data_IF_191748972550
#
_entry.id   IF_191748972550
#
_cell.length_a   1.000
_cell.length_b   1.000
_cell.length_c   1.000
_cell.angle_alpha   90.00
_cell.angle_beta   90.00
_cell.angle_gamma   90.00
#
_symmetry.space_group_name_H-M   'P 1'
#
loop_
_entity.id
_entity.type
_entity.pdbx_description
1 polymer ?
#
# COMPACT_ATOMS: atom_id res chain seq x y z
N UNK A 1 -0.26 -5.25 21.04
CA UNK A 1 -0.46 -5.03 19.83
C UNK A 1 0.16 -4.43 19.12
N UNK A 2 1.12 -3.73 18.98
CA UNK A 2 2.11 -2.94 17.73
C UNK A 2 3.60 -4.06 17.37
N UNK A 3 3.57 -4.18 18.75
CA UNK A 3 5.00 -5.46 18.32
C UNK A 3 4.17 -6.30 17.13
N UNK A 4 3.22 -6.94 17.32
CA UNK A 4 2.15 -7.97 16.54
C UNK A 4 2.26 -7.41 15.20
N UNK A 5 1.51 -5.88 15.16
CA UNK A 5 1.78 -5.78 13.86
C UNK A 5 2.81 -5.63 12.99
N UNK A 6 4.17 -4.85 13.69
CA UNK A 6 5.56 -4.68 13.04
C UNK A 6 5.92 -6.09 12.51
N UNK A 7 6.17 -7.14 13.68
CA UNK A 7 6.71 -8.42 13.05
C UNK A 7 5.40 -9.44 12.03
N UNK A 8 4.44 -8.91 12.56
CA UNK A 8 3.48 -9.35 10.92
C UNK A 8 3.51 -8.72 9.53
N UNK A 9 3.81 -7.26 9.66
CA UNK A 9 3.97 -6.46 8.41
C UNK A 9 5.22 -6.89 7.89
N UNK A 10 6.17 -7.24 8.48
CA UNK A 10 7.53 -6.86 8.02
C UNK A 10 7.86 -8.47 7.07
N UNK A 11 6.81 -9.45 8.02
CA UNK A 11 6.72 -10.54 6.87
C UNK A 11 6.00 -10.90 5.47
N UNK A 12 5.06 -9.67 6.04
CA UNK A 12 4.46 -9.08 4.73
C UNK A 12 4.72 -8.34 3.76
N UNK A 13 5.95 -7.53 4.18
CA UNK A 13 6.72 -6.95 3.32
C UNK A 13 7.65 -7.72 2.25
N UNK A 14 8.48 -8.94 2.93
CA UNK A 14 8.60 -9.91 2.29
C UNK A 14 8.01 -10.33 0.96
N UNK A 15 7.09 -10.71 1.39
CA UNK A 15 6.13 -11.72 0.56
C UNK A 15 5.62 -10.83 -0.51
N UNK A 16 5.36 -9.67 -0.26
CA UNK A 16 4.85 -8.65 -1.36
C UNK A 16 5.99 -8.43 -2.45
N UNK A 17 7.02 -8.10 -1.80
CA UNK A 17 8.47 -7.99 -2.63
C UNK A 17 9.11 -9.38 -3.74
N UNK A 18 8.46 -10.07 -3.10
CA UNK A 18 9.09 -11.39 -4.13
C UNK A 18 7.44 -11.50 -4.92
N UNK A 19 6.25 -11.52 -4.23
CA UNK A 19 5.26 -11.68 -5.41
C UNK A 19 5.08 -10.31 -6.36
N UNK A 20 5.48 -9.37 -6.28
CA UNK A 20 5.86 -8.38 -7.15
C UNK A 20 6.95 -8.39 -8.25
N UNK A 21 8.16 -8.76 -7.59
CA UNK A 21 9.48 -9.56 -8.70
C UNK A 21 8.94 -10.18 -9.27
N UNK A 22 8.00 -11.59 -9.19
CA UNK A 22 7.46 -12.00 -10.14
C UNK A 22 6.02 -11.72 -11.26
N UNK A 23 5.30 -10.88 -10.60
CA UNK A 23 4.22 -10.51 -11.41
C UNK A 23 3.87 -9.44 -12.55
N UNK A 24 5.19 -8.31 -11.91
CA UNK A 24 5.32 -7.19 -12.47
C UNK A 24 3.62 -6.17 -12.80
N UNK A 25 2.80 -6.57 -11.74
CA UNK A 25 1.45 -5.99 -12.22
C UNK A 25 1.28 -5.56 -10.93
N UNK A 26 2.13 -4.24 -10.72
CA UNK A 26 1.89 -2.98 -9.56
C UNK A 26 0.41 -3.27 -9.03
N UNK A 27 -0.19 -2.75 -10.33
CA UNK A 27 -1.96 -2.53 -9.69
C UNK A 27 -2.72 -3.89 -9.72
N UNK A 28 -2.48 -4.65 -9.81
CA UNK A 28 -3.74 -5.92 -9.42
C UNK A 28 -3.05 -6.51 -8.07
N UNK A 29 -1.68 -6.28 -7.73
CA UNK A 29 -1.26 -6.50 -6.07
C UNK A 29 -1.76 -5.49 -5.21
N UNK A 30 -1.49 -4.18 -5.69
CA UNK A 30 -1.72 -3.16 -4.75
C UNK A 30 -3.43 -3.61 -4.41
N UNK A 31 -4.32 -3.13 -5.54
CA UNK A 31 -5.72 -3.15 -5.53
C UNK A 31 -6.02 -4.28 -4.17
N UNK A 32 -5.37 -5.61 -4.66
CA UNK A 32 -5.52 -6.66 -4.00
C UNK A 32 -5.62 -6.63 -2.27
N UNK A 33 -4.49 -5.98 -2.31
CA UNK A 33 -3.84 -5.35 -0.69
C UNK A 33 -4.94 -4.59 0.18
N UNK A 34 -5.44 -3.51 -0.77
CA UNK A 34 -6.31 -2.69 -0.67
C UNK A 34 -7.77 -3.15 0.51
N UNK A 35 -8.04 -4.20 -0.59
CA UNK A 35 -9.23 -4.60 0.07
C UNK A 35 -8.99 -5.37 1.04
N UNK A 36 -8.22 -6.22 1.03
CA UNK A 36 -7.89 -7.07 1.96
C UNK A 36 -7.76 -6.38 3.01
N UNK A 37 -6.96 -5.53 3.06
CA UNK A 37 -6.86 -4.24 4.57
C UNK A 37 -8.07 -3.79 4.65
N UNK A 38 -8.91 -3.47 3.69
CA UNK A 38 -10.42 -2.71 4.21
C UNK A 38 -11.12 -3.77 5.17
N UNK A 39 -11.64 -5.24 4.91
CA UNK A 39 -11.91 -6.07 5.06
C UNK A 39 -11.76 -6.44 6.38
N UNK A 40 -10.40 -6.51 6.28
CA UNK A 40 -9.30 -6.66 7.76
C UNK A 40 -9.74 -5.79 8.83
N UNK A 41 -9.82 -4.62 8.50
CA UNK A 41 -9.88 -3.22 9.34
C UNK A 41 -11.76 -3.55 9.07
N UNK A 42 -12.93 -3.14 8.65
CA UNK A 42 -13.83 -3.89 8.83
C UNK A 42 -14.06 -5.51 10.36
N UNK A 43 -13.22 -6.17 10.18
CA UNK A 43 -13.16 -7.27 11.05
C UNK A 43 -12.77 -6.44 12.46
N UNK A 44 -11.48 -6.09 12.15
CA UNK A 44 -11.33 -5.33 13.18
C UNK A 44 -12.05 -4.33 14.03
N UNK A 45 -13.11 -3.51 13.34
CA UNK A 45 -13.85 -2.67 13.83
C UNK A 45 -15.18 -4.01 14.70
N UNK A 46 -15.55 -4.78 13.73
CA UNK A 46 -16.49 -5.85 14.48
C UNK A 46 -16.12 -6.04 16.02
N UNK A 47 -14.83 -6.64 16.02
CA UNK A 47 -13.78 -6.97 17.41
C UNK A 47 -13.84 -5.91 18.46
N UNK A 48 -14.14 -5.33 17.93
CA UNK A 48 -14.10 -3.97 19.17
C UNK A 48 -15.36 -3.56 19.90
N UNK A 49 -16.32 -4.21 19.03
CA UNK A 49 -17.63 -4.50 19.37
C UNK A 49 -17.81 -5.22 20.65
N UNK A 50 -17.34 -6.17 19.86
CA UNK A 50 -17.25 -7.86 21.16
C UNK A 50 -16.74 -7.75 22.39
N UNK A 51 -15.56 -6.74 22.25
CA UNK A 51 -14.30 -6.35 23.22
C UNK A 51 -13.51 -7.61 23.66
N UNK A 52 -13.09 -8.43 22.76
CA UNK A 52 -12.75 -9.90 22.92
C UNK A 52 -10.98 -9.53 22.48
N UNK A 53 -9.93 -9.46 23.69
CA UNK A 53 -8.85 -8.59 23.63
C UNK A 53 -8.13 -10.15 22.54
N UNK A 54 -8.59 -11.46 22.80
CA UNK A 54 -7.43 -11.85 22.01
C UNK A 54 -7.73 -12.39 20.33
N UNK A 55 -8.90 -11.67 20.01
CA UNK A 55 -9.56 -11.48 18.58
C UNK A 55 -8.58 -10.73 18.01
N UNK A 56 -8.60 -9.04 19.03
CA UNK A 56 -8.33 -8.18 18.22
C UNK A 56 -6.58 -8.23 17.94
N UNK A 57 -5.79 -8.98 18.81
CA UNK A 57 -4.13 -9.45 18.81
C UNK A 57 -4.18 -10.14 17.20
N UNK A 58 -5.35 -11.16 16.92
CA UNK A 58 -5.08 -11.82 15.60
C UNK A 58 -5.43 -10.71 14.57
N UNK A 59 -6.49 -10.14 14.44
CA UNK A 59 -6.86 -9.29 13.85
C UNK A 59 -5.78 -7.94 13.24
N UNK A 60 -5.09 -7.16 14.40
CA UNK A 60 -4.13 -6.39 13.88
C UNK A 60 -3.27 -7.01 13.39
N UNK A 61 -3.01 -8.41 13.82
CA UNK A 61 -1.49 -9.09 13.17
C UNK A 61 -1.73 -9.18 11.22
N UNK A 62 -2.95 -9.53 11.21
CA UNK A 62 -3.15 -9.66 9.60
C UNK A 62 -3.24 -7.88 8.94
N UNK A 63 -3.53 -7.00 9.85
CA UNK A 63 -3.73 -5.73 9.47
C UNK A 63 -2.55 -5.37 9.18
N UNK A 64 -1.69 -5.73 9.78
CA UNK A 64 -0.17 -5.22 9.85
C UNK A 64 0.63 -5.77 8.55
N UNK A 65 -0.04 -7.27 8.50
CA UNK A 65 0.81 -8.07 7.40
C UNK A 65 0.56 -7.05 5.86
N UNK A 66 -0.96 -6.85 5.67
CA UNK A 66 -1.86 -6.32 4.66
C UNK A 66 -1.26 -4.74 4.50
N UNK A 67 -1.26 -4.17 5.57
CA UNK A 67 -1.12 -3.07 5.47
C UNK A 67 0.62 -2.63 5.00
N UNK A 68 1.54 -3.17 6.16
CA UNK A 68 2.96 -2.88 5.56
C UNK A 68 3.39 -3.42 4.47
N UNK A 69 3.01 -4.50 3.84
CA UNK A 69 2.76 -5.26 2.01
C UNK A 69 2.56 -3.87 1.38
N UNK A 70 1.55 -2.67 1.22
CA UNK A 70 1.56 -1.57 0.47
C UNK A 70 3.02 -0.63 0.37
N UNK A 71 4.09 -0.80 1.42
CA UNK A 71 5.23 0.53 1.22
C UNK A 71 6.09 -0.10 0.39
N UNK A 72 6.44 -1.46 0.36
CA UNK A 72 7.54 -1.77 -1.29
C UNK A 72 6.85 -1.71 -2.40
N UNK A 73 5.39 -1.80 -2.70
CA UNK A 73 4.75 -1.76 -3.48
C UNK A 73 4.51 -0.47 -4.13
N UNK A 74 4.36 0.51 -3.49
CA UNK A 74 4.31 2.18 -3.76
C UNK A 74 5.87 2.55 -3.96
N UNK A 75 6.76 2.21 -3.63
CA UNK A 75 8.36 2.57 -3.86
C UNK A 75 8.46 2.12 -5.43
N UNK A 76 7.73 0.70 -6.01
CA UNK A 76 8.58 0.30 -6.88
C UNK A 76 7.88 1.10 -7.92
N UNK A 77 6.37 1.25 -8.04
CA UNK A 77 5.49 1.72 -8.58
C UNK A 77 5.46 3.48 -8.72
N UNK A 78 6.21 4.07 -7.87
CA UNK A 78 7.04 5.22 -7.91
C UNK A 78 8.08 5.34 -8.69
N UNK A 79 9.35 4.32 -8.85
CA UNK A 79 10.44 4.70 -9.53
C UNK A 79 10.08 4.20 -10.61
N UNK A 80 8.93 3.24 -11.42
CA UNK A 80 8.41 3.39 -12.56
C UNK A 80 7.94 4.39 -13.41
N UNK A 81 7.14 5.08 -12.69
CA UNK A 81 6.69 6.41 -13.04
C UNK A 81 7.26 7.44 -13.32
N UNK A 82 8.23 7.02 -12.70
CA UNK A 82 9.28 8.67 -12.28
C UNK A 82 10.92 8.22 -13.13
N UNK A 83 10.72 7.13 -14.32
CA UNK A 83 11.69 6.65 -14.72
C UNK A 83 12.55 7.82 -15.62
N UNK A 84 13.60 7.83 -15.85
CA UNK A 84 15.01 7.42 -15.16
C UNK A 84 15.75 8.22 -13.86
N UNK A 85 14.83 8.61 -12.94
CA UNK A 85 14.97 8.84 -11.23
C UNK A 85 16.07 7.93 -11.04
N UNK A 86 16.76 8.17 -9.57
CA UNK A 86 17.29 7.26 -9.05
C UNK A 86 16.23 6.64 -7.67
N UNK A 87 16.24 5.25 -7.52
CA UNK A 87 15.60 4.56 -6.41
C UNK A 87 15.66 5.41 -5.03
N UNK A 88 17.01 6.19 -5.14
CA UNK A 88 16.97 6.45 -3.57
C UNK A 88 16.07 8.12 -3.56
N UNK A 89 16.19 8.36 -4.17
CA UNK A 89 15.28 9.90 -4.41
C UNK A 89 14.03 9.41 -4.41
N UNK A 90 13.06 8.31 -5.29
CA UNK A 90 11.79 8.34 -4.82
C UNK A 90 11.30 7.66 -3.31
N UNK A 91 12.28 6.83 -2.66
CA UNK A 91 11.94 6.14 -1.80
C UNK A 91 12.10 7.38 -0.63
N UNK A 92 12.73 8.91 -0.62
CA UNK A 92 12.96 9.40 0.60
C UNK A 92 11.93 10.29 0.03
N UNK A 93 11.39 10.63 -0.76
CA UNK A 93 10.26 11.44 -1.51
C UNK A 93 9.18 11.04 -0.64
N UNK A 94 8.57 9.92 -1.07
CA UNK A 94 7.80 8.59 -0.20
C UNK A 94 7.56 8.68 1.13
N UNK A 95 8.57 8.70 1.22
CA UNK A 95 8.64 8.45 2.88
C UNK A 95 8.03 9.57 3.57
N UNK A 96 9.18 10.69 3.10
CA UNK A 96 9.01 12.13 3.68
C UNK A 96 7.45 12.67 3.58
N UNK A 97 6.80 11.99 2.04
CA UNK A 97 5.18 12.47 2.30
C UNK A 97 4.31 11.71 3.21
N UNK A 98 4.82 9.91 3.35
CA UNK A 98 4.19 9.27 4.40
C UNK A 98 4.18 10.28 6.02
N UNK A 99 5.15 10.85 6.18
CA UNK A 99 5.76 11.65 7.21
C UNK A 99 4.83 12.41 7.66
N UNK A 100 4.79 13.55 6.65
CA UNK A 100 3.78 14.52 6.65
C UNK A 100 2.42 14.39 6.84
N UNK A 101 1.94 13.60 6.18
CA UNK A 101 0.47 13.07 6.17
C UNK A 101 0.09 11.97 7.20
N UNK A 102 0.86 11.40 8.11
CA UNK A 102 1.17 10.54 9.08
C UNK A 102 0.66 11.78 10.43
N UNK A 103 1.66 12.32 10.43
CA UNK A 103 2.01 13.56 11.48
C UNK A 103 -0.23 13.93 11.28
N UNK A 104 -0.96 14.79 10.20
CA UNK A 104 -1.96 15.08 10.36
C UNK A 104 -3.38 14.49 10.32
N UNK A 105 -2.62 12.95 9.63
CA UNK A 105 -3.89 11.89 9.93
C UNK A 105 -3.86 11.46 12.02
N UNK A 106 -2.86 11.40 12.13
CA UNK A 106 -2.67 10.73 13.54
C UNK A 106 -3.36 11.97 14.04
N UNK A 107 -3.24 13.07 14.11
CA UNK A 107 -3.51 14.51 14.81
C UNK A 107 -5.38 14.31 14.86
N UNK A 108 -5.54 14.57 13.35
CA UNK A 108 -7.26 13.99 13.09
C UNK A 108 -7.57 12.80 13.80
N UNK A 109 -7.19 11.76 13.84
CA UNK A 109 -7.49 10.45 14.33
C UNK A 109 -7.89 10.48 15.89
N UNK A 110 -6.86 11.30 16.76
CA UNK A 110 -6.07 11.23 18.34
C UNK A 110 -7.43 12.13 18.40
N UNK A 111 -7.85 13.33 17.55
CA UNK A 111 -8.80 14.38 18.53
C UNK A 111 -10.68 13.53 18.12
N UNK A 112 -10.34 12.68 17.14
CA UNK A 112 -12.16 11.69 17.08
C UNK A 112 -11.72 10.66 17.93
N UNK A 113 -10.96 10.29 18.47
CA UNK A 113 -10.96 9.47 19.74
C UNK A 113 -11.09 10.00 21.16
N UNK A 114 -10.55 10.90 21.54
CA UNK A 114 -11.22 11.98 22.23
C UNK A 114 -12.66 12.11 22.80
N UNK A 115 -12.71 12.51 21.07
CA UNK A 115 -14.12 12.95 21.52
C UNK A 115 -15.65 12.36 21.36
N UNK A 116 -15.21 11.41 20.14
CA UNK A 116 -16.61 10.22 20.04
C UNK A 116 -15.88 9.03 20.48
N UNK A 117 -14.75 8.60 21.06
CA UNK A 117 -14.67 7.36 21.54
C UNK A 117 -13.68 6.35 20.47
N UNK A 118 -13.71 5.05 20.52
CA UNK A 118 -12.60 4.23 19.89
C UNK A 118 -13.14 3.68 18.76
N UNK A 119 -14.53 3.72 18.85
CA UNK A 119 -15.42 3.26 17.70
C UNK A 119 -15.53 3.80 16.59
N UNK A 120 -16.14 4.90 16.85
CA UNK A 120 -15.83 6.75 15.59
C UNK A 120 -14.28 6.70 15.39
N UNK A 121 -13.66 6.81 15.90
CA UNK A 121 -12.19 6.85 15.45
C UNK A 121 -11.81 5.79 14.60
N UNK A 122 -11.77 4.48 14.94
CA UNK A 122 -11.87 3.68 13.81
C UNK A 122 -12.61 3.25 12.65
N UNK A 123 -13.78 3.63 12.31
CA UNK A 123 -14.54 4.01 11.58
C UNK A 123 -14.13 5.15 10.65
N UNK A 124 -13.51 6.18 11.27
CA UNK A 124 -12.69 7.40 10.00
C UNK A 124 -11.52 6.90 10.08
N UNK A 125 -10.83 5.98 10.28
CA UNK A 125 -9.78 5.19 9.98
C UNK A 125 -10.18 3.80 8.50
N UNK A 126 -11.49 3.42 8.84
CA UNK A 126 -11.88 2.69 7.73
C UNK A 126 -11.85 3.85 6.54
N UNK A 127 -12.60 4.80 6.74
CA UNK A 127 -13.38 5.83 5.57
C UNK A 127 -12.40 6.20 5.32
N UNK A 128 -10.62 6.62 5.99
CA UNK A 128 -9.18 7.01 4.99
C UNK A 128 -8.76 5.63 4.01
N UNK A 129 -9.15 4.71 4.69
CA UNK A 129 -8.40 3.51 4.12
C UNK A 129 -8.78 3.07 2.79
N UNK A 130 -10.96 3.35 2.57
CA UNK A 130 -11.55 3.40 1.97
C UNK A 130 -11.13 4.80 0.64
N UNK A 131 -10.87 5.54 0.78
CA UNK A 131 -10.29 6.73 -0.08
C UNK A 131 -9.41 6.26 -0.44
N UNK A 132 -8.06 5.78 0.28
CA UNK A 132 -6.70 4.81 -0.42
C UNK A 132 -7.21 3.87 -1.40
N UNK A 133 -8.11 3.65 -1.12
CA UNK A 133 -8.44 2.09 -2.27
C UNK A 133 -9.14 2.70 -3.39
N UNK A 134 -10.13 4.08 -3.10
CA UNK A 134 -10.29 4.62 -4.01
C UNK A 134 -9.35 5.09 -5.13
N UNK A 135 -8.56 6.08 -4.57
CA UNK A 135 -7.42 6.20 -5.20
C UNK A 135 -6.01 4.79 -5.76
N UNK A 136 -5.82 4.43 -4.86
CA UNK A 136 -5.15 3.20 -5.57
C UNK A 136 -5.74 2.46 -7.10
N UNK A 137 -7.42 2.69 -7.22
CA UNK A 137 -7.79 2.03 -8.45
C UNK A 137 -7.48 3.28 -9.17
N UNK A 138 -7.49 4.42 -9.21
CA UNK A 138 -7.41 5.35 -10.37
C UNK A 138 -5.74 5.30 -10.68
N UNK A 139 -5.26 4.80 -9.67
CA UNK A 139 -3.88 4.46 -10.72
C UNK A 139 -3.50 3.61 -11.84
N UNK A 140 -2.80 4.99 -12.67
CA UNK A 140 -2.56 4.41 -14.28
C UNK A 140 -1.82 3.32 -14.59
N UNK A 141 -2.52 2.61 -15.90
CA UNK A 141 -1.75 1.10 -16.29
C UNK A 141 -0.47 1.11 -17.16
N UNK A 142 -0.26 2.51 -17.14
CA UNK A 142 1.12 3.22 -18.04
C UNK A 142 2.13 3.09 -17.91
N UNK A 143 2.70 1.77 -17.49
CA UNK A 143 4.22 1.37 -17.20
C UNK A 143 4.99 1.58 -18.58
N UNK A 144 5.62 2.58 -18.46
CA UNK A 144 6.75 3.25 -19.24
C UNK A 144 8.08 2.46 -19.51
N UNK A 145 8.16 1.52 -18.89
CA UNK A 145 9.58 0.62 -18.82
C UNK A 145 9.01 -0.59 -19.52
N UNK A 146 7.63 -1.25 -19.42
CA UNK A 146 7.29 -2.20 -20.59
C UNK A 146 7.31 -1.88 -22.01
N UNK A 147 6.81 -0.42 -22.45
CA UNK A 147 6.77 0.33 -23.40
C UNK A 147 8.24 0.02 -23.99
N UNK A 148 9.47 0.15 -23.54
CA UNK A 148 10.46 0.61 -24.32
C UNK A 148 11.51 -0.55 -24.26
N UNK A 149 10.53 -2.21 -24.01
CA UNK A 149 11.01 -3.52 -23.86
C UNK A 149 10.54 -3.77 -25.24
N UNK A 150 9.17 -3.35 -25.33
CA UNK A 150 8.48 -3.29 -26.58
C UNK A 150 9.04 -2.44 -27.88
N UNK A 151 9.31 -1.48 -27.39
CA UNK A 151 10.14 -0.67 -28.59
C UNK A 151 11.33 -1.29 -29.28
N UNK A 152 12.16 -2.06 -27.89
CA UNK A 152 13.16 -2.36 -28.30
C UNK A 152 13.29 -4.06 -28.96
N UNK A 153 12.23 -4.65 -28.90
CA UNK A 153 11.66 -5.75 -29.32
C UNK A 153 10.86 -5.46 -30.96
N UNK A 154 10.15 -4.34 -31.48
CA UNK A 154 10.05 -4.04 -32.62
C UNK A 154 11.54 -4.16 -33.20
N UNK A 155 11.18 -5.20 -34.50
CA UNK A 155 12.14 -5.07 -35.86
C UNK A 155 12.80 -3.93 -36.07
N UNK A 156 13.52 -2.99 -36.03
CA UNK A 156 14.23 -2.50 -36.73
C UNK A 156 14.20 -2.86 -38.43
N UNK A 157 13.10 -1.87 -39.07
CA UNK A 157 13.59 -2.09 -40.24
C UNK A 157 14.76 -1.98 -40.94
N UNK A 158 15.72 -3.04 -41.05
CA UNK A 158 16.79 -3.15 -42.16
C UNK A 158 16.50 -1.77 -43.41
N UNK A 159 17.11 -0.85 -43.32
CA UNK A 159 17.30 0.00 -44.16
C UNK A 159 18.20 -0.62 -44.92
N UNK A 160 17.74 -1.41 -45.84
CA UNK A 160 18.90 -1.77 -47.03
C UNK A 160 19.52 -0.69 -48.01
N UNK A 161 20.35 -0.26 -47.64
CA UNK A 161 21.18 0.64 -48.39
C UNK A 161 22.35 -0.45 -49.59
N UNK A 162 21.85 -0.38 -50.50
CA UNK A 162 21.81 -1.02 -51.63
C UNK A 162 22.32 -0.09 -52.90
#
# INVERSE_FOLDING_TARGET
>A
MGLLFIVAGLVGSIISGYILDLTHKFKETAFFICVASLITCLIFSGCLYVGHIWIQFLTIGIFGFFLTSFLPIGIEYGIEVTYPQSEAVCTCLLNASTMIFGIILTEMLSHILESEGPLSSNAALAVILFLCCVVANFITKDYKRSKKNVEIKSPVPSINIS
#
